data_IF_869814987121
#
_entry.id   IF_869814987121
#
_cell.length_a   1.000
_cell.length_b   1.000
_cell.length_c   1.000
_cell.angle_alpha   90.00
_cell.angle_beta   90.00
_cell.angle_gamma   90.00
#
_symmetry.space_group_name_H-M   'P 1'
#
loop_
_entity.id
_entity.type
_entity.pdbx_description
1 polymer ?
#
# COMPACT_ATOMS: atom_id res chain seq x y z
N UNK A 1 -24.57 6.07 7.00
CA UNK A 1 -23.45 6.62 7.17
C UNK A 1 -22.43 5.70 6.67
N UNK A 2 -21.85 5.69 5.55
CA UNK A 2 -20.84 5.04 4.94
C UNK A 2 -19.31 5.39 5.84
N UNK A 3 -18.85 4.35 6.47
CA UNK A 3 -17.64 4.80 7.86
C UNK A 3 -16.67 3.99 6.75
N UNK A 4 -15.51 5.24 6.84
CA UNK A 4 -13.80 5.42 5.70
C UNK A 4 -13.27 5.48 7.02
N UNK A 5 -12.61 4.64 7.32
CA UNK A 5 -11.36 4.43 7.68
C UNK A 5 -10.27 4.08 7.42
N UNK A 6 -9.24 5.73 7.31
CA UNK A 6 -7.83 5.63 7.27
C UNK A 6 -7.10 4.90 8.14
N UNK A 7 -5.89 3.80 7.35
CA UNK A 7 -5.42 3.22 8.31
C UNK A 7 -3.75 3.83 7.93
N UNK A 8 -2.98 4.56 8.53
CA UNK A 8 -1.72 5.18 8.39
C UNK A 8 -0.68 3.69 8.55
N UNK A 9 0.00 3.45 7.19
CA UNK A 9 1.43 2.44 7.62
C UNK A 9 2.04 3.04 7.86
N UNK A 10 3.20 2.50 8.42
CA UNK A 10 4.74 2.44 8.57
C UNK A 10 5.70 1.59 8.65
N UNK A 11 6.96 2.01 8.40
CA UNK A 11 7.76 0.95 8.17
C UNK A 11 8.55 0.72 8.88
N UNK A 12 8.72 -1.21 9.07
CA UNK A 12 8.96 -1.94 10.10
C UNK A 12 10.00 -2.00 10.35
N UNK A 13 10.65 -2.01 11.52
CA UNK A 13 12.25 -1.63 11.56
C UNK A 13 13.14 -2.84 10.84
N UNK A 14 12.54 -3.89 10.62
CA UNK A 14 13.74 -5.21 9.76
C UNK A 14 13.18 -5.62 8.68
N UNK A 15 11.99 -4.75 7.82
CA UNK A 15 11.75 -4.59 6.92
C UNK A 15 12.19 -3.58 5.74
N UNK A 16 12.24 -4.38 4.36
CA UNK A 16 12.43 -3.33 3.17
C UNK A 16 10.64 -2.87 3.16
N UNK A 17 10.44 -1.18 2.76
CA UNK A 17 9.08 -0.68 2.37
C UNK A 17 8.50 -1.79 0.88
N UNK A 18 8.87 -2.12 0.56
CA UNK A 18 8.29 -2.92 -0.41
C UNK A 18 8.02 -4.45 0.63
N UNK A 19 9.03 -4.79 0.83
CA UNK A 19 8.31 -6.11 1.95
C UNK A 19 6.89 -6.02 2.89
N UNK A 20 6.85 -4.58 3.53
CA UNK A 20 5.98 -3.96 4.42
C UNK A 20 4.98 -3.50 4.04
N UNK A 21 4.98 -2.85 2.25
CA UNK A 21 3.46 -3.15 1.46
C UNK A 21 2.97 -4.19 1.09
N UNK A 22 3.86 -5.32 0.83
CA UNK A 22 3.74 -6.83 -0.11
C UNK A 22 2.18 -7.43 1.16
N UNK A 23 2.99 -7.55 2.23
CA UNK A 23 2.03 -8.35 3.24
C UNK A 23 0.75 -7.77 3.40
N UNK A 24 0.43 -6.34 3.21
CA UNK A 24 -0.60 -6.07 3.19
C UNK A 24 -1.78 -6.14 1.81
N UNK A 25 -0.88 -5.86 0.76
CA UNK A 25 -1.56 -6.55 -0.58
C UNK A 25 -1.64 -7.42 -0.81
N UNK A 26 -1.00 -8.32 0.28
CA UNK A 26 -1.24 -10.18 -0.39
C UNK A 26 -2.24 -10.14 0.45
N UNK A 27 -2.65 -9.55 1.73
CA UNK A 27 -3.77 -9.55 2.25
C UNK A 27 -5.05 -9.59 1.58
N UNK A 28 -4.89 -8.30 0.91
CA UNK A 28 -6.00 -7.50 0.24
C UNK A 28 -6.62 -8.23 -1.18
N UNK A 29 -5.39 -8.89 -1.51
CA UNK A 29 -5.30 -9.79 -2.61
C UNK A 29 -5.85 -10.75 -2.67
N UNK A 30 -5.71 -11.72 -1.72
CA UNK A 30 -6.25 -13.02 -1.62
C UNK A 30 -7.04 -13.50 -2.37
N UNK A 31 -6.79 -14.86 -3.30
CA UNK A 31 -8.17 -15.28 -4.29
C UNK A 31 -9.00 -15.66 -3.43
N UNK A 32 -8.78 -16.33 -2.60
CA UNK A 32 -10.10 -16.69 -1.79
C UNK A 32 -11.59 -15.75 -1.51
N UNK A 33 -10.72 -14.67 -1.18
CA UNK A 33 -12.04 -13.54 -1.04
C UNK A 33 -11.96 -12.32 -1.80
N UNK A 34 -11.84 -12.33 -3.31
CA UNK A 34 -11.69 -11.92 -4.61
C UNK A 34 -11.97 -12.40 -5.92
N UNK A 35 -12.59 -13.72 -5.69
CA UNK A 35 -12.73 -14.42 -6.97
C UNK A 35 -11.63 -14.50 -7.93
N UNK A 36 -10.23 -15.14 -7.69
CA UNK A 36 -9.61 -14.82 -8.46
C UNK A 36 -9.24 -13.37 -9.04
N UNK A 37 -9.35 -12.72 -7.79
CA UNK A 37 -8.70 -11.26 -8.47
C UNK A 37 -9.89 -10.11 -9.22
N UNK A 38 -11.16 -11.14 -9.52
CA UNK A 38 -12.43 -10.11 -10.28
C UNK A 38 -12.20 -8.92 -9.83
N UNK A 39 -12.33 -8.94 -8.63
CA UNK A 39 -12.99 -7.94 -7.92
C UNK A 39 -11.27 -6.68 -7.55
N UNK A 40 -10.64 -7.18 -8.10
CA UNK A 40 -9.32 -6.14 -7.51
C UNK A 40 -9.28 -4.89 -8.55
N UNK A 41 -9.24 -4.06 -8.58
CA UNK A 41 -9.07 -3.01 -9.25
C UNK A 41 -8.19 -2.45 -9.19
N UNK A 42 -7.30 -1.37 -9.84
CA UNK A 42 -6.15 -0.92 -9.49
C UNK A 42 -5.99 0.67 -10.14
N UNK A 43 -5.35 1.70 -9.60
CA UNK A 43 -5.69 3.45 -10.18
C UNK A 43 -4.09 3.69 -10.11
N UNK A 44 -3.57 4.00 -11.50
CA UNK A 44 -1.95 4.28 -11.16
C UNK A 44 -0.94 3.46 -11.51
N UNK A 45 -1.10 2.34 -10.53
CA UNK A 45 0.38 1.26 -10.57
C UNK A 45 -1.26 0.18 -11.04
N UNK A 46 0.20 -1.16 -11.58
CA UNK A 46 -0.55 -2.38 -11.44
C UNK A 46 -0.26 -3.53 -10.25
N UNK A 47 -1.70 -3.70 -10.07
CA UNK A 47 -1.70 -4.69 -8.87
C UNK A 47 -0.23 -6.23 -8.74
N UNK A 48 0.48 -5.93 -9.46
CA UNK A 48 1.37 -7.02 -9.53
C UNK A 48 3.01 -6.25 -9.64
N UNK A 49 2.79 -5.36 -9.64
CA UNK A 49 4.10 -4.70 -9.68
C UNK A 49 4.11 -3.38 -8.64
N UNK A 50 2.84 -3.72 -7.88
CA UNK A 50 2.23 -2.00 -7.26
C UNK A 50 3.70 -1.85 -6.03
N UNK A 51 4.25 -3.30 -5.78
CA UNK A 51 5.21 -3.15 -4.50
C UNK A 51 6.64 -2.27 -5.23
N UNK A 52 7.09 -3.06 -6.43
CA UNK A 52 8.42 -2.22 -7.28
C UNK A 52 7.99 -0.76 -7.33
N UNK A 53 6.81 -0.61 -7.87
CA UNK A 53 6.77 0.56 -8.37
C UNK A 53 6.50 1.40 -7.13
N UNK A 54 6.22 1.39 -5.63
CA UNK A 54 6.18 2.14 -4.85
C UNK A 54 7.40 2.52 -4.28
N UNK A 55 8.27 1.33 -3.86
CA UNK A 55 10.06 1.67 -4.00
C UNK A 55 10.38 2.41 -5.03
N UNK A 56 10.52 2.39 -6.02
CA UNK A 56 10.82 3.49 -6.92
C UNK A 56 10.19 4.77 -7.29
N UNK A 57 9.15 4.78 -6.56
CA UNK A 57 8.38 6.04 -6.55
C UNK A 57 9.33 6.91 -5.33
N UNK A 58 9.32 5.92 -4.00
CA UNK A 58 10.14 6.58 -2.58
C UNK A 58 11.08 6.95 -3.44
N UNK A 59 12.55 6.02 -3.88
CA UNK A 59 13.23 6.40 -3.91
C UNK A 59 13.72 7.31 -4.61
N UNK A 60 12.80 8.22 -5.63
CA UNK A 60 12.57 9.52 -6.26
C UNK A 60 12.51 10.05 -5.80
N UNK A 61 11.69 10.05 -4.68
CA UNK A 61 11.34 11.51 -3.69
C UNK A 61 12.23 11.68 -2.82
N UNK A 62 12.97 10.97 -2.32
CA UNK A 62 14.20 10.90 -1.62
C UNK A 62 15.38 11.17 -2.18
N UNK A 63 15.68 10.95 -3.73
CA UNK A 63 16.77 11.33 -4.29
C UNK A 63 16.23 12.98 -4.96
N UNK A 64 15.36 13.36 -5.15
CA UNK A 64 14.45 14.87 -5.22
C UNK A 64 14.39 15.65 -4.61
N UNK A 65 13.68 15.26 -2.59
CA UNK A 65 13.98 16.12 -2.04
C UNK A 65 15.19 15.83 -1.05
N UNK A 66 16.18 14.95 -1.01
CA UNK A 66 16.66 14.65 0.36
C UNK A 66 16.06 14.11 1.50
N UNK A 67 15.16 13.70 1.25
CA UNK A 67 14.34 12.99 2.83
C UNK A 67 14.48 11.80 2.46
N UNK A 68 14.70 10.81 3.41
CA UNK A 68 14.70 9.66 4.03
C UNK A 68 13.48 9.50 4.61
N UNK A 69 12.81 8.35 4.85
CA UNK A 69 11.80 7.63 5.85
C UNK A 69 12.38 7.74 6.82
N UNK A 70 11.70 8.38 8.06
CA UNK A 70 12.19 8.13 9.27
C UNK A 70 11.09 6.75 9.96
N UNK A 71 11.69 5.92 11.33
CA UNK A 71 11.23 5.47 11.81
C UNK A 71 9.71 5.55 11.94
N UNK A 72 9.43 6.45 12.39
CA UNK A 72 7.74 6.90 12.80
C UNK A 72 7.39 7.77 11.57
N UNK A 73 7.32 7.90 10.73
CA UNK A 73 7.02 8.25 9.43
C UNK A 73 5.85 7.47 8.78
N UNK A 74 5.04 8.01 8.15
CA UNK A 74 3.76 7.48 7.83
C UNK A 74 4.33 7.40 6.15
N UNK A 75 4.30 5.83 5.53
CA UNK A 75 5.07 5.82 4.34
C UNK A 75 3.39 5.31 3.03
N UNK A 76 2.69 5.25 3.82
CA UNK A 76 1.35 5.09 2.77
C UNK A 76 0.11 4.78 3.23
N UNK A 77 -1.30 4.65 2.84
CA UNK A 77 -2.09 5.07 3.46
C UNK A 77 -2.69 3.78 3.48
N UNK A 78 -4.17 2.91 3.89
CA UNK A 78 -5.14 2.24 3.65
C UNK A 78 -6.09 2.94 3.64
N UNK A 79 -7.31 2.80 3.00
CA UNK A 79 -8.66 3.37 3.16
C UNK A 79 -9.37 2.04 3.12
N UNK A 80 -10.45 2.10 4.41
CA UNK A 80 -11.48 1.22 4.17
C UNK A 80 -12.95 1.60 3.75
N UNK A 81 -13.53 1.80 3.22
CA UNK A 81 -14.52 2.28 3.32
C UNK A 81 -16.10 1.29 3.17
N UNK A 82 -16.52 1.94 4.09
CA UNK A 82 -18.12 0.45 3.65
C UNK A 82 -19.26 1.29 3.19
N UNK A 83 -19.57 0.75 2.15
CA UNK A 83 -20.91 1.23 1.20
C UNK A 83 -21.95 0.50 2.24
N UNK A 84 -23.32 1.36 3.17
CA UNK A 84 -24.22 0.75 2.60
C UNK A 84 -25.20 1.20 1.42
N UNK A 85 -25.39 -0.32 0.61
CA UNK A 85 -26.71 -0.22 -0.33
C UNK A 85 -27.70 -0.25 0.18
#
# INVERSE_FOLDING_TARGET
>A
MAATRLIPMHLQKSRSMGQCLKERTDYAKNDDKTEAGEYVSSYECDPDTVELEFEITKNQYAVNTGRSPREKDVIAYQIRQSLFA
#
